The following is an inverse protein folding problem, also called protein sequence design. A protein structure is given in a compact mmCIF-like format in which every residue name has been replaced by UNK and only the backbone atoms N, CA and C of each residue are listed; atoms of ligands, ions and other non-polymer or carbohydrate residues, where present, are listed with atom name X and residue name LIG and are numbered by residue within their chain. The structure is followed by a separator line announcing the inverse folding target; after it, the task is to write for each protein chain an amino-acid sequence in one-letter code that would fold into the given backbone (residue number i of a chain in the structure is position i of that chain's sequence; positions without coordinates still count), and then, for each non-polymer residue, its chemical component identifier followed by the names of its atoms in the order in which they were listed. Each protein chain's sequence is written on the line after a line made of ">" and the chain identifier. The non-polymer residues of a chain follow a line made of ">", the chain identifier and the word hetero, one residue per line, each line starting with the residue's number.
data_IF_332823109635
#
_entry.id   IF_332823109635
#
_cell.length_a   1.000
_cell.length_b   1.000
_cell.length_c   1.000
_cell.angle_alpha   90.00
_cell.angle_beta   90.00
_cell.angle_gamma   90.00
#
_symmetry.space_group_name_H-M   'P 1'
#
loop_
_entity.id
_entity.type
_entity.pdbx_description
1 polymer ?
#
# COMPACT_ATOMS: atom_id res chain seq x y z
N UNK A 1 15.22 0.22 -18.40
CA UNK A 1 14.33 1.40 -18.71
C UNK A 1 14.51 2.08 -17.40
N UNK A 2 14.48 3.84 -17.18
CA UNK A 2 14.58 4.29 -15.49
C UNK A 2 13.40 4.48 -15.01
N UNK A 3 13.00 4.53 -14.03
CA UNK A 3 11.77 4.87 -12.74
C UNK A 3 12.07 6.34 -12.85
N UNK A 4 10.55 6.95 -13.19
CA UNK A 4 10.04 7.72 -12.48
C UNK A 4 9.98 7.84 -11.28
N UNK A 5 9.70 9.18 -10.76
CA UNK A 5 9.38 9.90 -9.36
C UNK A 5 7.71 9.80 -9.83
N UNK A 6 7.46 9.82 -10.81
CA UNK A 6 5.78 9.67 -10.47
C UNK A 6 4.95 7.99 -10.46
N UNK A 7 6.00 7.03 -10.99
CA UNK A 7 5.82 5.99 -11.62
C UNK A 7 5.97 5.29 -9.63
N UNK A 8 7.10 5.85 -9.19
CA UNK A 8 7.05 5.42 -7.59
C UNK A 8 6.06 6.09 -7.12
N UNK A 9 5.71 7.16 -6.98
CA UNK A 9 4.42 7.47 -5.74
C UNK A 9 3.25 7.17 -6.26
N UNK A 10 3.24 6.80 -7.77
CA UNK A 10 1.76 6.26 -8.17
C UNK A 10 1.88 5.01 -7.73
N UNK A 11 2.79 4.14 -7.45
CA UNK A 11 2.79 3.00 -7.16
C UNK A 11 2.92 3.07 -5.27
N UNK A 12 3.75 4.00 -4.60
CA UNK A 12 3.41 3.91 -3.29
C UNK A 12 2.37 3.81 -2.70
N UNK A 13 1.29 5.02 -3.40
CA UNK A 13 -0.13 5.37 -3.00
C UNK A 13 -0.88 4.57 -2.98
N UNK A 14 -1.05 3.48 -4.53
CA UNK A 14 -1.73 2.36 -4.38
C UNK A 14 -1.37 1.57 -3.43
N UNK A 15 -0.55 1.05 -2.75
CA UNK A 15 -0.04 0.24 -1.44
C UNK A 15 -0.46 0.80 -0.34
N UNK A 16 -0.51 2.11 -0.05
CA UNK A 16 -1.36 2.65 0.91
C UNK A 16 -2.67 2.62 0.55
N UNK A 17 -3.31 2.93 -0.19
CA UNK A 17 -5.12 2.48 -0.60
C UNK A 17 -5.38 0.98 -0.22
N UNK A 18 -4.52 0.35 -0.99
CA UNK A 18 -4.71 -0.91 -0.66
C UNK A 18 -4.53 -1.67 0.76
N UNK A 19 -3.22 -0.89 1.33
CA UNK A 19 -3.33 -1.40 2.97
C UNK A 19 -4.18 -0.37 3.86
N UNK A 20 -4.88 0.67 3.47
CA UNK A 20 -5.87 0.84 4.01
C UNK A 20 -7.39 -0.11 4.27
N UNK A 21 -7.61 -0.18 2.92
CA UNK A 21 -9.23 -1.03 2.37
C UNK A 21 -8.90 -2.50 3.88
N UNK A 22 -7.60 -3.08 3.41
CA UNK A 22 -7.65 -4.27 3.94
C UNK A 22 -7.49 -4.07 5.51
N UNK A 23 -6.55 -3.30 5.92
CA UNK A 23 -6.68 -3.10 7.19
C UNK A 23 -8.46 -2.77 8.04
N UNK A 24 -8.94 -1.88 7.25
CA UNK A 24 -10.39 -1.11 7.16
C UNK A 24 -11.17 -2.43 7.49
N UNK A 25 -11.42 -3.34 6.42
CA UNK A 25 -12.03 -4.30 6.16
C UNK A 25 -11.81 -5.96 7.24
N UNK A 26 -10.26 -5.76 7.79
CA UNK A 26 -10.34 -6.96 8.70
C UNK A 26 -10.94 -6.36 9.92
N UNK A 27 -10.54 -5.42 10.12
CA UNK A 27 -11.23 -5.00 11.29
C UNK A 27 -12.26 -4.99 11.68
N UNK A 28 -13.60 -5.73 10.76
CA UNK A 28 -15.04 -5.64 10.74
C UNK A 28 -15.11 -6.88 10.87
N UNK A 29 -14.21 -8.24 10.54
CA UNK A 29 -14.23 -9.50 11.07
C UNK A 29 -13.83 -9.87 12.36
N UNK A 30 -12.87 -9.09 13.09
CA UNK A 30 -12.27 -9.43 14.14
C UNK A 30 -13.39 -8.49 15.44
N UNK A 31 -13.27 -10.03 16.73
CA UNK A 31 -14.55 -9.62 17.42
C UNK A 31 -14.05 -9.42 18.72
N UNK A 32 -12.57 -9.35 19.41
CA UNK A 32 -11.26 -8.66 19.80
C UNK A 32 -11.45 -7.00 19.98
N UNK A 33 -12.12 -6.16 20.90
CA UNK A 33 -12.14 -4.58 20.29
C UNK A 33 -10.72 -3.99 20.44
N UNK A 34 -9.61 -4.65 21.16
CA UNK A 34 -8.19 -4.14 21.42
C UNK A 34 -7.65 -4.11 20.30
N UNK A 35 -8.22 -5.43 19.66
CA UNK A 35 -7.24 -5.95 17.62
C UNK A 35 -8.03 -4.84 16.79
N UNK A 36 -9.31 -5.11 17.14
CA UNK A 36 -10.07 -4.39 16.24
C UNK A 36 -9.71 -2.91 16.46
N UNK A 37 -9.19 -2.10 17.11
CA UNK A 37 -9.09 -0.72 17.43
C UNK A 37 -7.84 -0.13 16.96
N UNK A 38 -6.75 -1.79 17.07
CA UNK A 38 -5.12 -1.49 16.38
C UNK A 38 -5.51 -1.52 14.95
N UNK A 39 -6.23 -2.14 14.46
CA UNK A 39 -6.91 -2.55 12.81
C UNK A 39 -7.10 -1.37 12.46
N UNK A 40 -7.82 -0.73 12.58
CA UNK A 40 -8.42 1.10 12.44
C UNK A 40 -7.60 1.85 12.89
N UNK A 41 -6.97 1.96 13.61
CA UNK A 41 -5.43 2.63 13.84
C UNK A 41 -4.26 2.81 12.59
N UNK A 42 -4.24 1.41 12.04
CA UNK A 42 -3.57 1.20 11.27
C UNK A 42 -3.69 1.52 9.16
N UNK A 43 -5.40 1.08 9.35
CA UNK A 43 -5.99 2.29 8.48
C UNK A 43 -6.02 3.66 8.28
N UNK A 44 -6.02 4.16 9.43
CA UNK A 44 -5.56 5.76 9.64
C UNK A 44 -3.97 5.97 9.32
N UNK A 45 -3.28 5.21 9.54
CA UNK A 45 -1.86 5.68 9.30
C UNK A 45 -1.91 5.37 7.92
N UNK A 46 -2.52 4.28 7.18
CA UNK A 46 -1.87 4.24 6.01
C UNK A 46 -3.01 5.49 5.12
N UNK A 47 -3.59 5.76 5.24
CA UNK A 47 -4.06 6.98 5.01
C UNK A 47 -3.51 8.43 4.97
N UNK A 48 -2.46 8.12 5.73
CA UNK A 48 -1.65 9.27 6.03
C UNK A 48 -0.43 9.40 5.54
N UNK A 49 -0.23 8.17 5.61
CA UNK A 49 1.63 7.78 4.37
C UNK A 49 0.45 8.42 2.74
N UNK A 50 -0.40 7.91 2.04
CA UNK A 50 -0.96 8.42 0.95
C UNK A 50 -0.65 10.05 1.07
N UNK A 51 -1.31 10.47 1.80
CA UNK A 51 -1.10 11.91 1.77
C UNK A 51 -0.03 12.55 1.84
N UNK A 52 1.23 11.87 2.65
CA UNK A 52 2.80 12.34 2.87
C UNK A 52 3.37 12.01 1.23
N UNK A 53 3.05 10.89 0.77
CA UNK A 53 3.32 10.72 -0.73
C UNK A 53 3.02 11.32 -2.03
N UNK A 54 2.09 11.93 -1.83
CA UNK A 54 1.51 12.79 -2.95
C UNK A 54 1.59 14.35 -2.51
N UNK A 55 1.70 14.53 -1.14
CA UNK A 55 2.54 15.84 -1.02
C UNK A 55 3.97 15.75 -1.58
N UNK A 56 4.62 14.66 -1.51
CA UNK A 56 6.35 14.45 -1.54
C UNK A 56 6.82 15.03 -3.50
N UNK A 57 5.80 14.49 -3.85
CA UNK A 57 5.52 15.11 -5.69
C UNK A 57 5.08 16.29 -5.90
N UNK A 58 4.41 17.16 -5.10
CA UNK A 58 4.26 18.38 -5.31
C UNK A 58 5.33 19.22 -4.71
N UNK A 59 6.07 19.34 -3.96
CA UNK A 59 7.07 19.42 -2.95
C UNK A 59 8.60 19.47 -4.39
N UNK A 60 8.37 18.41 -4.47
CA UNK A 60 9.99 17.94 -5.23
C UNK A 60 9.91 17.77 -6.75
N UNK A 61 9.04 17.51 -7.80
CA UNK A 61 8.98 17.48 -8.91
C UNK A 61 9.13 16.31 -9.45
N UNK A 62 10.33 16.99 -10.71
CA UNK A 62 10.88 15.34 -11.23
C UNK A 62 12.95 15.63 -11.34
N UNK A 63 12.56 16.79 -9.92
CA UNK A 63 13.95 16.44 -9.06
C UNK A 63 15.11 14.69 -9.07
N UNK A 64 16.34 14.61 -9.77
CA UNK A 64 17.00 13.61 -9.70
C UNK A 64 17.17 12.90 -8.12
N UNK A 65 16.81 11.91 -7.85
CA UNK A 65 16.98 11.42 -6.39
C UNK A 65 17.80 9.94 -6.18
N UNK A 66 18.34 9.88 -7.42
CA UNK A 66 19.54 8.49 -7.13
C UNK A 66 19.11 6.85 -7.31
N UNK A 67 17.42 7.07 -7.45
CA UNK A 67 16.84 5.87 -7.45
C UNK A 67 16.14 5.45 -8.88
N UNK A 68 16.56 6.23 -9.80
CA UNK A 68 16.17 6.08 -11.41
C UNK A 68 16.38 5.06 -12.10
N UNK A 69 18.31 4.81 -11.92
CA UNK A 69 18.87 3.88 -12.12
C UNK A 69 18.83 2.42 -11.84
N UNK A 70 18.26 2.38 -10.42
CA UNK A 70 17.90 1.07 -9.36
C UNK A 70 17.20 -0.04 -10.29
N UNK A 71 17.38 -1.45 -10.46
CA UNK A 71 17.26 -2.42 -11.24
C UNK A 71 16.07 -2.65 -10.08
N UNK A 72 16.76 -3.12 -8.96
CA UNK A 72 15.48 -3.81 -7.85
C UNK A 72 14.58 -3.13 -7.71
N UNK A 73 14.28 -1.47 -7.64
CA UNK A 73 13.35 -0.57 -7.63
C UNK A 73 12.51 -0.84 -9.25
N UNK A 74 12.95 -0.91 -10.34
CA UNK A 74 12.45 -1.02 -11.61
C UNK A 74 11.36 -2.75 -12.13
N UNK A 75 12.35 -3.59 -11.39
CA UNK A 75 11.27 -5.22 -10.89
C UNK A 75 10.10 -5.01 -10.07
N UNK A 76 10.56 -4.51 -9.36
CA UNK A 76 9.30 -3.99 -7.97
C UNK A 76 8.43 -3.18 -8.26
N UNK A 77 8.40 -2.45 -9.26
CA UNK A 77 7.73 -1.25 -9.82
C UNK A 77 7.05 -2.36 -10.90
N UNK A 78 7.28 -3.24 -11.88
CA UNK A 78 7.00 -4.04 -13.05
C UNK A 78 6.27 -4.92 -11.94
N UNK A 79 6.39 -5.23 -11.15
CA UNK A 79 5.66 -7.06 -10.62
C UNK A 79 4.45 -6.08 -10.07
N UNK A 80 4.43 -4.88 -9.06
CA UNK A 80 2.92 -4.93 -8.44
C UNK A 80 2.71 -3.88 -8.77
N UNK A 81 2.92 -3.05 -10.31
CA UNK A 81 1.82 -2.88 -11.12
C UNK A 81 0.73 -3.86 -11.86
N UNK A 82 0.87 -4.77 -11.74
CA UNK A 82 0.38 -6.10 -12.76
C UNK A 82 -0.07 -6.95 -11.41
N UNK A 83 0.19 -6.48 -10.10
CA UNK A 83 -0.76 -7.48 -8.83
C UNK A 83 -1.37 -6.60 -7.95
N UNK A 84 -2.06 -7.08 -6.92
CA UNK A 84 -2.27 -6.60 -5.70
C UNK A 84 -1.62 -7.08 -4.54
N UNK A 85 -1.11 -6.20 -3.95
CA UNK A 85 0.01 -6.51 -2.92
C UNK A 85 -1.19 -7.06 -1.88
N UNK A 86 -1.99 -5.91 -1.28
CA UNK A 86 -2.80 -7.12 -0.14
C UNK A 86 -3.91 -7.96 -1.00
N UNK A 87 -4.01 -8.99 -0.45
CA UNK A 87 -4.71 -9.98 -0.83
C UNK A 87 -6.03 -9.80 -0.47
N UNK A 88 -7.28 -10.36 -1.24
CA UNK A 88 -8.61 -10.08 -0.58
C UNK A 88 -9.46 -10.20 0.13
N UNK A 89 -10.32 -10.21 1.33
CA UNK A 89 -10.50 -10.80 2.24
C UNK A 89 -11.14 -12.49 2.13
N UNK A 90 -12.27 -11.88 1.59
CA UNK A 90 -12.80 -13.29 0.62
C UNK A 90 -11.54 -14.68 0.41
N UNK A 91 -10.82 -14.47 -0.27
CA UNK A 91 -10.19 -15.28 -1.13
C UNK A 91 -9.26 -15.76 0.67
N UNK A 92 -8.91 -14.96 1.38
CA UNK A 92 -8.10 -15.16 2.87
C UNK A 92 -9.18 -16.05 3.66
N UNK A 93 -10.75 -15.54 3.94
CA UNK A 93 -11.49 -16.45 4.70
C UNK A 93 -12.07 -18.10 4.03
N UNK A 94 -12.10 -17.75 2.23
CA UNK A 94 -12.15 -19.20 2.27
C UNK A 94 -10.84 -20.09 2.04
N UNK A 95 -9.53 -19.52 2.61
CA UNK A 95 -8.79 -20.65 3.03
C UNK A 95 -8.99 -21.09 4.30
N UNK A 96 -9.33 -20.40 5.05
CA UNK A 96 -10.05 -20.80 6.71
C UNK A 96 -10.73 -21.84 6.65
N UNK A 97 -9.82 -22.98 7.65
CA UNK A 97 -10.70 -23.53 8.02
C UNK A 97 -11.82 -23.43 8.83
N UNK A 98 -13.47 -23.93 8.11
CA UNK A 98 -14.84 -23.09 8.64
C UNK A 98 -15.16 -24.35 10.00
N UNK A 99 -14.78 -23.78 11.28
CA UNK A 99 -15.19 -24.48 12.65
C UNK A 99 -16.55 -24.69 12.62
#
# INVERSE_FOLDING_TARGET
>A
MKISNQELIELSTKIEREGKTFYKELANHVPDPEVKDFLLLMSREEAQHEIEFKKMLDAKGQKHYGWEENKSLRQLVNTYYQTDIFPRLDEIFDQVPKF
#
